data_IF_145499007457
#
_entry.id   IF_145499007457
#
_cell.length_a   1.000
_cell.length_b   1.000
_cell.length_c   1.000
_cell.angle_alpha   90.00
_cell.angle_beta   90.00
_cell.angle_gamma   90.00
#
_symmetry.space_group_name_H-M   'P 1'
#
loop_
_entity.id
_entity.type
_entity.pdbx_description
1 polymer ?
#
# COMPACT_ATOMS: atom_id res chain seq x y z
N UNK A 1 1.94 16.41 5.48
CA UNK A 1 1.14 15.62 3.72
C UNK A 1 0.65 14.05 4.77
N UNK A 2 -0.50 13.68 4.73
CA UNK A 2 -0.63 11.98 5.13
C UNK A 2 -1.14 11.69 3.26
N UNK A 3 -0.99 10.57 3.41
CA UNK A 3 -1.53 9.27 1.87
C UNK A 3 -1.34 7.98 2.27
N UNK A 4 -2.09 7.94 2.29
CA UNK A 4 -3.16 6.43 2.45
C UNK A 4 -2.36 5.35 1.07
N UNK A 5 -1.84 4.09 1.66
CA UNK A 5 -1.58 3.68 0.18
C UNK A 5 -1.71 2.23 0.62
N UNK A 6 -2.06 1.10 -0.72
CA UNK A 6 -2.04 0.16 -0.36
C UNK A 6 -1.03 -0.93 -0.51
N UNK A 7 -0.42 -1.77 0.26
CA UNK A 7 0.51 -3.14 0.24
C UNK A 7 0.85 -3.67 -1.24
N UNK A 8 0.03 -3.49 -2.15
CA UNK A 8 0.04 -3.60 -3.48
C UNK A 8 0.49 -2.30 -4.03
N UNK A 9 0.90 -1.13 -3.94
CA UNK A 9 1.47 0.26 -4.43
C UNK A 9 2.85 0.80 -4.02
N UNK A 10 3.41 -0.46 -3.66
CA UNK A 10 5.30 -0.32 -3.68
C UNK A 10 5.43 1.17 -2.08
N UNK A 11 4.59 0.54 -1.40
CA UNK A 11 5.05 1.36 -0.05
C UNK A 11 6.25 2.08 0.51
N UNK A 12 7.06 1.31 0.18
CA UNK A 12 8.35 1.49 0.19
C UNK A 12 9.22 2.52 -0.81
N UNK A 13 8.63 2.23 -1.79
CA UNK A 13 8.98 2.64 -3.58
C UNK A 13 8.57 3.73 -2.62
N UNK A 14 7.66 4.39 -2.22
CA UNK A 14 6.88 5.73 -1.92
C UNK A 14 7.53 6.46 -1.03
N UNK A 15 7.98 6.05 0.19
CA UNK A 15 8.46 6.54 1.51
C UNK A 15 10.19 7.28 0.80
N UNK A 16 10.73 6.34 0.32
CA UNK A 16 11.99 6.35 -0.52
C UNK A 16 11.73 8.09 -1.54
N UNK A 17 10.76 7.80 -2.26
CA UNK A 17 10.58 9.10 -3.17
C UNK A 17 10.44 10.10 -2.57
N UNK A 18 9.48 9.85 -1.73
CA UNK A 18 9.27 10.83 -0.40
C UNK A 18 10.75 11.21 -0.04
N UNK A 19 11.40 10.91 0.38
CA UNK A 19 12.57 10.84 1.03
C UNK A 19 13.68 11.74 0.22
N UNK A 20 13.90 11.21 -0.77
CA UNK A 20 14.55 11.79 -1.84
C UNK A 20 13.99 12.96 -2.30
N UNK A 21 13.07 13.18 -2.67
CA UNK A 21 12.27 14.92 -2.64
C UNK A 21 12.36 15.80 -1.28
N UNK A 22 13.43 15.45 -0.31
CA UNK A 22 13.49 16.06 0.72
C UNK A 22 12.83 16.23 1.98
N UNK A 23 11.40 15.69 1.94
CA UNK A 23 10.74 15.58 3.07
C UNK A 23 10.94 14.03 3.92
N UNK A 24 11.18 14.50 4.99
CA UNK A 24 10.75 13.39 6.51
C UNK A 24 9.79 12.51 6.04
N UNK A 25 9.55 11.47 5.61
CA UNK A 25 8.47 10.10 5.54
C UNK A 25 8.49 9.54 5.96
N UNK A 26 7.37 8.40 6.76
CA UNK A 26 7.53 7.39 7.45
C UNK A 26 6.54 6.73 7.57
N UNK A 27 5.70 5.64 7.55
CA UNK A 27 4.81 4.84 7.78
C UNK A 27 4.20 5.06 9.64
N UNK A 28 3.04 5.90 9.08
CA UNK A 28 2.42 5.87 10.69
C UNK A 28 1.59 5.05 11.29
N UNK A 29 0.70 4.22 10.18
CA UNK A 29 -0.31 3.97 10.74
C UNK A 29 -0.94 2.48 9.80
N UNK A 30 -1.07 1.10 10.28
CA UNK A 30 -1.26 0.70 9.30
C UNK A 30 -2.80 -0.45 9.98
N UNK A 31 -3.40 -0.89 8.14
CA UNK A 31 -5.20 -1.70 9.23
C UNK A 31 -4.74 -2.83 7.49
N UNK A 32 -5.30 -3.84 8.46
CA UNK A 32 -6.05 -4.63 7.24
C UNK A 32 -7.47 -4.98 7.11
N UNK A 33 -7.90 -4.49 6.15
CA UNK A 33 -9.44 -4.73 5.71
C UNK A 33 -9.56 -5.56 4.50
N UNK A 34 -10.63 -5.82 4.18
CA UNK A 34 -10.96 -6.39 3.23
C UNK A 34 -11.15 -5.57 1.55
N UNK A 35 -10.65 -6.52 0.68
CA UNK A 35 -10.74 -5.94 -0.43
C UNK A 35 -11.41 -5.25 -0.91
N UNK A 36 -11.07 -3.80 -1.00
CA UNK A 36 -12.35 -2.95 -2.10
C UNK A 36 -12.70 -3.76 -3.36
N UNK A 37 -13.83 -2.70 -4.41
CA UNK A 37 -14.42 -3.45 -5.49
C UNK A 37 -13.05 -4.16 -6.51
N UNK A 38 -12.04 -3.11 -6.89
CA UNK A 38 -10.62 -3.51 -7.73
C UNK A 38 -9.70 -4.44 -7.21
N UNK A 39 -9.63 -4.51 -5.82
CA UNK A 39 -9.37 -5.66 -5.83
C UNK A 39 -10.25 -7.26 -5.90
N UNK A 40 -11.32 -7.31 -5.27
CA UNK A 40 -12.40 -8.42 -5.04
C UNK A 40 -12.26 -8.71 -6.88
N UNK A 41 -12.47 -7.38 -7.98
CA UNK A 41 -12.71 -8.10 -9.23
C UNK A 41 -11.64 -9.01 -10.03
N UNK A 42 -10.35 -8.46 -8.91
CA UNK A 42 -8.82 -9.05 -9.94
C UNK A 42 -8.32 -10.10 -9.11
N UNK A 43 -8.61 -10.18 -7.98
CA UNK A 43 -7.96 -11.50 -7.04
C UNK A 43 -7.68 -12.70 -7.53
N UNK A 44 -8.80 -13.17 -8.42
CA UNK A 44 -8.40 -14.51 -9.23
C UNK A 44 -7.07 -14.55 -9.69
N UNK A 45 -7.28 -13.34 -10.57
CA UNK A 45 -5.94 -13.19 -11.56
C UNK A 45 -4.89 -12.54 -10.88
N UNK A 46 -4.93 -12.05 -9.93
CA UNK A 46 -3.66 -11.29 -8.87
C UNK A 46 -2.90 -13.03 -8.07
N UNK A 47 -4.09 -13.93 -7.79
CA UNK A 47 -3.88 -15.59 -7.27
C UNK A 47 -2.83 -15.89 -8.80
N UNK A 48 -3.58 -16.18 -9.82
CA UNK A 48 -2.63 -16.79 -10.75
C UNK A 48 -1.43 -16.52 -11.33
N UNK A 49 -1.18 -15.31 -11.03
CA UNK A 49 0.39 -14.47 -11.48
C UNK A 49 0.88 -14.44 -10.00
N UNK A 50 0.90 -15.03 -8.97
CA UNK A 50 1.68 -15.01 -8.11
C UNK A 50 1.67 -13.72 -7.48
N UNK A 51 0.83 -13.09 -7.77
CA UNK A 51 0.98 -11.20 -6.94
C UNK A 51 0.57 -11.40 -5.86
N UNK A 52 -0.67 -12.27 -5.46
CA UNK A 52 -1.64 -12.60 -4.11
C UNK A 52 -1.36 -14.17 -4.04
N UNK A 53 -1.53 -14.27 -2.69
CA UNK A 53 -1.52 -15.61 -1.83
C UNK A 53 -3.11 -16.05 -2.03
N UNK A 54 -3.34 -17.54 -2.48
CA UNK A 54 -4.30 -18.21 -2.68
C UNK A 54 -5.33 -17.99 -1.60
N UNK A 55 -6.32 -17.68 -2.14
CA UNK A 55 -7.63 -17.17 -1.52
C UNK A 55 -7.60 -15.74 -0.36
N UNK A 56 -6.39 -14.85 -0.64
CA UNK A 56 -6.16 -13.90 0.35
C UNK A 56 -7.75 -13.05 -0.13
N UNK A 57 -8.35 -12.63 1.04
CA UNK A 57 -9.21 -11.41 0.71
C UNK A 57 -9.19 -9.86 0.89
N UNK A 58 -8.40 -9.62 1.44
CA UNK A 58 -7.69 -8.58 2.70
C UNK A 58 -6.58 -8.07 2.38
N UNK A 59 -6.51 -6.78 2.60
CA UNK A 59 -5.52 -5.71 2.30
C UNK A 59 -4.39 -5.22 3.47
N UNK A 60 -3.65 -5.03 3.42
CA UNK A 60 -2.98 -4.06 4.19
C UNK A 60 -3.09 -2.51 4.02
N UNK A 61 -3.92 -1.14 4.70
CA UNK A 61 -3.63 -0.05 4.09
C UNK A 61 -2.57 0.42 4.64
N UNK A 62 -1.82 1.35 4.28
CA UNK A 62 -0.72 2.32 4.87
C UNK A 62 -0.93 3.52 5.14
N UNK A 63 -0.43 4.45 6.01
CA UNK A 63 -0.36 5.38 6.40
C UNK A 63 0.84 6.47 6.22
N UNK A 64 1.05 6.96 5.18
CA UNK A 64 2.32 7.57 5.32
C UNK A 64 2.41 8.81 5.56
N UNK A 65 2.97 9.39 6.63
CA UNK A 65 3.33 10.87 6.83
C UNK A 65 4.55 11.28 6.11
N UNK A 66 4.12 12.19 5.87
CA UNK A 66 5.24 13.30 4.90
C UNK A 66 5.35 14.35 5.17
N UNK A 67 6.26 14.87 5.59
CA UNK A 67 6.78 16.78 6.36
C UNK A 67 7.73 17.20 5.72
N UNK A 68 7.65 18.42 5.15
CA UNK A 68 8.55 19.26 4.98
C UNK A 68 9.29 20.06 5.93
N UNK A 69 10.60 19.53 6.42
CA UNK A 69 11.42 19.86 7.51
C UNK A 69 11.37 21.51 7.79
#
# INVERSE_FOLDING_TARGET
>A
MLMVQSEFTGVEQSVQALRDGGLSADVIAWQLIPFGPVLSSHAGWLEQTGRLTGGRRTEELVVIRADKR
#
